data_IF_011961138896
#
_entry.id   IF_011961138896
#
_cell.length_a   1.000
_cell.length_b   1.000
_cell.length_c   1.000
_cell.angle_alpha   90.00
_cell.angle_beta   90.00
_cell.angle_gamma   90.00
#
_symmetry.space_group_name_H-M   'P 1'
#
loop_
_entity.id
_entity.type
_entity.pdbx_description
1 polymer ?
#
# COMPACT_ATOMS: atom_id res chain seq x y z
N UNK A 1 17.30 5.95 0.84
CA UNK A 1 16.45 6.76 -0.34
C UNK A 1 14.98 5.45 -0.14
N UNK A 2 14.06 6.40 0.00
CA UNK A 2 12.65 5.71 0.32
C UNK A 2 12.12 5.45 -1.35
N UNK A 3 11.68 4.37 -0.93
CA UNK A 3 10.60 3.91 -2.55
C UNK A 3 9.12 4.55 -1.73
N UNK A 4 8.04 4.69 -2.85
CA UNK A 4 6.60 4.58 -2.38
C UNK A 4 6.48 4.28 -3.63
N UNK A 5 5.47 3.12 -3.84
CA UNK A 5 4.59 2.63 -4.95
C UNK A 5 3.25 2.85 -4.81
N UNK A 6 2.52 3.00 -5.76
CA UNK A 6 1.32 3.64 -6.03
C UNK A 6 0.47 2.68 -7.13
N UNK A 7 -0.32 1.82 -7.18
CA UNK A 7 -1.07 1.38 -8.15
C UNK A 7 -2.43 2.22 -9.20
N UNK A 8 -2.78 3.16 -8.20
CA UNK A 8 -4.23 3.89 -8.87
C UNK A 8 -2.48 5.46 -9.53
N UNK A 9 -2.59 5.16 -10.76
CA UNK A 9 -2.18 6.81 -11.71
C UNK A 9 -2.81 8.23 -10.87
N UNK A 10 -3.78 7.74 -10.61
CA UNK A 10 -4.25 9.41 -9.81
C UNK A 10 -3.97 9.32 -8.67
N UNK A 11 -3.66 8.17 -7.41
CA UNK A 11 -2.77 8.45 -6.38
C UNK A 11 -1.44 9.15 -6.68
N UNK A 12 -0.87 7.72 -7.36
CA UNK A 12 0.65 8.53 -7.69
C UNK A 12 0.94 9.85 -8.44
N UNK A 13 0.09 10.37 -8.87
CA UNK A 13 0.37 11.98 -9.82
C UNK A 13 -0.04 12.89 -8.71
N UNK A 14 -1.00 13.06 -7.58
CA UNK A 14 -1.24 13.53 -6.59
C UNK A 14 0.37 13.26 -5.39
N UNK A 15 0.41 12.42 -5.25
CA UNK A 15 2.07 12.29 -4.75
C UNK A 15 2.91 12.75 -5.37
N UNK A 16 3.29 12.54 -6.70
CA UNK A 16 4.14 13.24 -6.91
C UNK A 16 4.17 14.93 -6.62
N UNK A 17 2.80 15.39 -6.80
CA UNK A 17 3.38 16.71 -6.65
C UNK A 17 3.04 17.18 -5.41
N UNK A 18 2.44 16.47 -4.63
CA UNK A 18 2.70 16.78 -3.00
C UNK A 18 4.32 17.10 -2.65
N UNK A 19 4.62 15.81 -2.96
CA UNK A 19 6.11 15.45 -2.44
C UNK A 19 7.29 16.23 -3.17
N UNK A 20 6.57 17.23 -4.49
CA UNK A 20 7.41 17.82 -5.43
C UNK A 20 8.60 16.68 -6.06
N UNK A 21 8.08 15.76 -6.76
CA UNK A 21 9.33 14.94 -7.48
C UNK A 21 9.24 15.47 -8.86
N UNK A 22 10.09 16.50 -8.99
CA UNK A 22 9.75 16.74 -10.27
C UNK A 22 10.80 16.27 -11.69
N UNK A 23 11.87 15.20 -11.16
CA UNK A 23 12.62 14.74 -12.09
C UNK A 23 11.71 12.95 -12.39
N UNK A 24 11.35 12.75 -13.39
CA UNK A 24 11.30 11.85 -14.45
C UNK A 24 12.33 10.88 -14.26
N UNK A 25 12.63 9.52 -14.04
CA UNK A 25 13.64 8.92 -14.26
C UNK A 25 13.20 7.87 -15.22
N UNK A 26 14.34 7.08 -16.18
CA UNK A 26 14.06 6.16 -17.18
C UNK A 26 14.05 4.42 -16.16
N UNK A 27 12.92 4.03 -16.85
CA UNK A 27 12.68 2.35 -16.30
C UNK A 27 11.16 2.19 -17.13
N UNK A 28 10.97 0.56 -16.88
CA UNK A 28 9.94 0.39 -17.46
C UNK A 28 8.40 0.42 -16.78
N UNK A 29 8.23 1.91 -15.79
CA UNK A 29 7.44 2.02 -15.13
C UNK A 29 7.52 3.73 -15.50
N UNK A 30 5.89 4.91 -15.06
CA UNK A 30 6.25 6.01 -14.36
C UNK A 30 6.74 6.17 -13.58
N UNK A 31 7.94 6.66 -13.39
CA UNK A 31 9.12 6.93 -12.27
C UNK A 31 9.09 8.36 -11.77
N UNK A 32 8.94 8.81 -10.59
CA UNK A 32 9.65 9.88 -10.14
C UNK A 32 10.14 10.31 -9.49
N UNK A 33 11.09 10.69 -9.09
CA UNK A 33 12.55 11.15 -7.96
C UNK A 33 12.41 12.89 -7.67
N UNK A 34 12.62 12.84 -6.35
CA UNK A 34 12.99 14.05 -5.61
C UNK A 34 13.06 14.09 -3.74
N UNK A 35 13.63 15.12 -3.59
CA UNK A 35 14.16 15.24 -2.22
C UNK A 35 13.45 15.33 -1.27
N UNK A 36 12.64 15.03 -0.63
CA UNK A 36 11.53 15.62 0.35
C UNK A 36 11.99 15.51 2.36
N UNK A 37 12.83 16.63 2.33
CA UNK A 37 13.60 16.48 3.74
C UNK A 37 14.60 16.21 3.58
N UNK A 38 14.95 14.89 4.26
CA UNK A 38 16.33 14.54 4.61
C UNK A 38 16.08 12.84 3.62
N UNK A 39 14.70 13.11 3.34
CA UNK A 39 14.78 11.29 2.60
C UNK A 39 15.16 11.43 0.79
N UNK A 40 15.63 11.00 0.01
CA UNK A 40 15.71 10.55 -1.47
C UNK A 40 14.22 9.70 -1.36
N UNK A 41 13.59 10.00 -2.05
CA UNK A 41 12.19 10.01 -2.46
C UNK A 41 12.14 9.19 -3.99
N UNK A 42 11.58 8.19 -4.58
CA UNK A 42 11.47 7.54 -5.43
C UNK A 42 9.87 7.09 -6.02
N UNK A 43 9.04 7.22 -6.20
CA UNK A 43 7.96 6.91 -6.70
C UNK A 43 7.33 6.14 -7.98
N UNK A 44 6.79 5.01 -7.68
CA UNK A 44 6.78 4.41 -8.80
C UNK A 44 5.20 4.05 -8.90
N UNK A 45 4.80 4.33 -10.23
CA UNK A 45 3.48 3.92 -10.28
C UNK A 45 3.06 2.34 -11.45
N UNK A 46 2.95 1.71 -9.97
CA UNK A 46 2.91 -0.05 -10.71
C UNK A 46 1.74 -0.62 -11.38
N UNK A 47 1.15 0.12 -11.59
CA UNK A 47 0.03 -0.67 -12.09
C UNK A 47 -0.93 -1.33 -11.20
N UNK A 48 -2.13 -2.39 -11.74
CA UNK A 48 -2.81 -3.01 -10.40
C UNK A 48 -2.06 -4.57 -10.88
N UNK A 49 -2.69 -5.14 -9.67
CA UNK A 49 -2.34 -6.66 -9.29
C UNK A 49 -1.09 -7.12 -8.69
N UNK A 50 -1.05 -8.44 -8.84
CA UNK A 50 0.17 -9.27 -7.30
C UNK A 50 1.15 -8.87 -8.56
N UNK A 51 1.16 -9.30 -9.81
CA UNK A 51 2.28 -9.53 -10.48
C UNK A 51 2.66 -8.00 -10.50
N UNK A 52 2.72 -6.91 -11.11
CA UNK A 52 2.79 -5.76 -11.08
C UNK A 52 3.43 -5.42 -10.10
N UNK A 53 2.35 -5.30 -8.93
CA UNK A 53 2.89 -5.10 -7.66
C UNK A 53 4.17 -5.58 -7.13
N UNK A 54 4.82 -7.45 -7.18
CA UNK A 54 5.72 -7.85 -6.71
C UNK A 54 7.24 -7.84 -7.70
N UNK A 55 6.30 -7.50 -9.18
CA UNK A 55 7.56 -6.79 -10.19
C UNK A 55 8.08 -5.93 -9.78
N UNK A 56 7.37 -4.82 -9.45
CA UNK A 56 7.56 -3.42 -9.41
C UNK A 56 8.94 -3.30 -7.85
N UNK A 57 8.52 -4.06 -6.64
CA UNK A 57 9.35 -3.89 -5.71
C UNK A 57 10.20 -5.01 -6.08
N UNK A 58 10.70 -5.95 -6.68
CA UNK A 58 11.67 -6.78 -7.15
C UNK A 58 12.79 -6.14 -8.39
N UNK A 59 11.88 -4.84 -8.97
CA UNK A 59 12.82 -3.90 -10.05
C UNK A 59 13.87 -3.04 -8.90
N UNK A 60 12.76 -2.26 -8.09
CA UNK A 60 13.29 -1.38 -7.35
C UNK A 60 14.23 -1.42 -5.83
N UNK A 61 14.23 -2.86 -5.98
CA UNK A 61 15.35 -3.65 -4.89
C UNK A 61 16.99 -3.66 -5.98
N UNK A 62 16.95 -3.87 -7.02
CA UNK A 62 17.53 -3.80 -8.07
C UNK A 62 18.35 -2.71 -8.59
N UNK A 63 17.64 -1.84 -9.08
CA UNK A 63 17.87 -0.57 -9.59
C UNK A 63 18.07 0.63 -8.54
N UNK A 64 17.54 0.46 -7.24
CA UNK A 64 17.71 1.60 -6.73
C UNK A 64 17.72 1.51 -4.89
N UNK A 65 17.78 0.50 -4.76
CA UNK A 65 18.53 -0.61 -3.28
C UNK A 65 17.85 0.71 -1.90
N UNK A 66 16.27 0.41 -2.15
CA UNK A 66 15.85 1.59 -1.34
C UNK A 66 15.94 0.91 0.33
N UNK A 67 16.13 1.22 1.35
CA UNK A 67 16.25 1.28 2.96
C UNK A 67 15.10 1.57 3.66
N UNK A 68 14.02 1.59 3.06
CA UNK A 68 12.46 1.73 2.68
C UNK A 68 11.66 1.75 1.90
N UNK A 69 10.51 1.12 1.93
CA UNK A 69 9.06 1.31 1.29
C UNK A 69 8.09 1.62 1.89
N UNK A 70 6.80 2.61 0.96
CA UNK A 70 5.31 2.12 1.49
C UNK A 70 4.72 2.27 0.21
N UNK A 71 3.78 1.03 0.41
CA UNK A 71 2.78 1.21 -0.31
C UNK A 71 1.44 1.80 -0.16
N UNK A 72 0.92 2.62 -0.87
CA UNK A 72 -0.32 3.05 -0.91
C UNK A 72 -0.97 3.00 -2.12
N UNK A 73 -2.55 2.77 -1.97
CA UNK A 73 -3.39 2.67 -2.05
C UNK A 73 -4.69 2.11 -1.73
N UNK A 74 -5.76 2.23 -2.77
CA UNK A 74 -7.36 1.71 -2.56
C UNK A 74 -7.73 0.40 -1.84
N UNK A 75 -8.18 0.61 -0.99
CA UNK A 75 -9.27 -0.93 -0.85
C UNK A 75 -10.86 -0.99 -0.30
N UNK A 76 -11.33 -2.02 -0.65
CA UNK A 76 -12.56 -2.31 -0.28
C UNK A 76 -12.96 -2.91 1.08
N UNK A 77 -13.45 -2.05 1.56
CA UNK A 77 -13.99 -2.53 3.25
C UNK A 77 -14.23 -4.73 3.75
N UNK A 78 -13.81 -5.00 4.18
CA UNK A 78 -14.74 -6.08 4.56
C UNK A 78 -15.44 -6.21 6.01
N UNK A 79 -14.60 -5.36 7.05
CA UNK A 79 -15.25 -5.02 7.98
C UNK A 79 -16.38 -3.94 7.89
N UNK A 80 -17.76 -3.89 8.09
CA UNK A 80 -19.04 -3.10 8.38
C UNK A 80 -18.62 -1.74 9.34
N UNK A 81 -17.98 -2.32 10.19
CA UNK A 81 -17.68 -0.60 10.68
C UNK A 81 -16.58 0.43 9.86
N UNK A 82 -15.67 0.20 8.92
CA UNK A 82 -15.16 0.67 8.08
C UNK A 82 -16.12 1.45 7.46
N UNK A 83 -15.68 2.87 7.10
CA UNK A 83 -16.49 4.22 6.20
C UNK A 83 -15.43 4.15 5.12
N UNK A 84 -15.66 5.06 4.17
CA UNK A 84 -14.79 6.04 3.37
C UNK A 84 -14.25 6.39 3.46
N UNK A 85 -12.69 6.48 3.44
CA UNK A 85 -11.90 7.46 4.03
C UNK A 85 -11.17 6.82 4.95
N UNK A 86 -11.47 5.75 5.84
CA UNK A 86 -10.87 5.22 6.93
C UNK A 86 -9.43 4.45 6.34
N UNK A 87 -8.26 4.66 7.19
CA UNK A 87 -7.20 4.11 6.77
C UNK A 87 -6.78 2.71 7.94
N UNK A 88 -6.45 2.06 6.88
CA UNK A 88 -5.43 0.74 7.22
C UNK A 88 -4.30 0.96 7.07
N UNK A 89 -3.75 0.49 8.16
CA UNK A 89 -1.97 0.05 7.94
C UNK A 89 -1.97 -1.25 8.32
N UNK A 90 -1.36 -1.82 7.09
CA UNK A 90 -0.95 -3.17 7.11
C UNK A 90 -0.38 -3.75 8.50
N UNK A 91 -0.54 -4.48 9.63
CA UNK A 91 -0.09 -5.21 10.02
C UNK A 91 0.11 -6.44 9.19
N UNK A 92 -0.21 -7.30 7.87
CA UNK A 92 -0.18 -8.08 7.98
C UNK A 92 -0.89 -8.29 6.52
N UNK A 93 -0.58 -8.66 5.50
CA UNK A 93 -1.17 -9.60 4.34
C UNK A 93 -1.06 -10.83 3.55
N UNK A 94 -2.35 -11.31 3.29
CA UNK A 94 -2.62 -12.84 2.79
C UNK A 94 -3.13 -12.67 1.14
N UNK A 95 -2.89 -13.62 0.54
CA UNK A 95 -3.36 -14.12 -0.86
C UNK A 95 -4.49 -14.92 -0.46
N UNK A 96 -5.62 -14.58 -0.64
CA UNK A 96 -6.85 -15.15 -0.70
C UNK A 96 -7.18 -16.16 -2.19
N UNK A 97 -6.77 -16.21 -2.99
CA UNK A 97 -6.89 -16.72 -3.78
C UNK A 97 -5.53 -17.72 -4.91
N UNK A 98 -5.16 -17.99 -3.61
CA UNK A 98 -3.41 -19.06 -3.90
C UNK A 98 -4.39 -20.39 -3.47
N UNK A 99 -4.30 -21.09 -4.68
CA UNK A 99 -5.55 -22.70 -4.55
C UNK A 99 -4.52 -23.47 -3.63
N UNK A 100 -3.37 -23.87 -3.20
CA UNK A 100 -2.50 -24.33 -2.55
C UNK A 100 -2.21 -24.25 -1.02
N UNK A 101 -2.73 -24.56 -0.05
CA UNK A 101 -2.73 -24.76 1.49
C UNK A 101 -4.03 -23.57 1.91
N UNK A 102 -3.42 -23.77 3.37
CA UNK A 102 -4.38 -23.00 4.17
C UNK A 102 -4.10 -21.56 3.89
N UNK A 103 -4.73 -20.63 3.66
CA UNK A 103 -4.31 -18.78 3.18
C UNK A 103 -3.81 -18.37 4.55
N UNK A 104 -3.59 -18.97 5.94
CA UNK A 104 -3.44 -18.37 6.90
C UNK A 104 -1.71 -18.74 6.86
N UNK A 105 -1.47 -20.19 6.02
CA UNK A 105 -0.51 -20.38 6.33
C UNK A 105 1.10 -19.55 5.58
N UNK A 106 0.00 -18.37 4.78
CA UNK A 106 1.08 -17.89 3.88
C UNK A 106 0.77 -16.06 4.46
N UNK A 107 0.48 -15.85 5.52
CA UNK A 107 1.20 -14.38 6.15
C UNK A 107 2.12 -13.51 6.01
N UNK A 108 2.22 -12.60 5.43
CA UNK A 108 3.06 -12.04 5.56
C UNK A 108 2.94 -10.55 6.28
N UNK A 109 3.99 -10.60 6.87
CA UNK A 109 4.13 -9.07 7.83
C UNK A 109 4.81 -7.80 7.25
N UNK A 110 3.49 -6.81 7.44
CA UNK A 110 4.48 -5.52 7.27
C UNK A 110 5.12 -5.14 8.49
N UNK A 111 6.37 -4.31 7.72
CA UNK A 111 7.49 -3.37 8.88
C UNK A 111 7.02 -3.15 10.09
N UNK A 112 6.81 -3.54 10.99
CA UNK A 112 6.26 -2.81 12.43
C UNK A 112 6.55 -1.28 12.80
N UNK A 113 8.25 -1.02 12.24
CA UNK A 113 8.39 0.20 12.44
C UNK A 113 8.02 1.27 11.68
N UNK A 114 8.29 1.23 10.56
CA UNK A 114 7.29 1.66 9.35
C UNK A 114 5.82 1.88 9.55
N UNK A 115 4.96 0.79 9.96
CA UNK A 115 3.94 1.02 10.13
C UNK A 115 3.11 2.08 11.28
N UNK A 116 3.98 1.53 12.52
CA UNK A 116 3.96 2.58 13.95
C UNK A 116 4.35 3.92 13.51
N UNK A 117 5.25 4.40 12.18
CA UNK A 117 5.67 5.69 11.82
C UNK A 117 4.34 6.43 10.88
N UNK A 118 3.85 5.31 10.30
CA UNK A 118 2.35 5.98 9.50
C UNK A 118 1.31 5.82 10.42
N UNK A 119 0.91 5.39 11.34
CA UNK A 119 -0.07 5.05 12.48
C UNK A 119 -0.02 6.85 13.28
N UNK A 120 1.48 6.92 13.86
CA UNK A 120 1.45 8.01 14.35
C UNK A 120 1.28 9.48 13.31
N UNK A 121 1.33 9.51 12.23
CA UNK A 121 1.63 10.47 11.23
C UNK A 121 -0.29 10.81 11.14
N UNK A 122 -0.70 9.84 10.79
CA UNK A 122 -2.15 9.71 10.59
C UNK A 122 -3.05 10.31 11.76
N UNK A 123 -2.97 9.47 13.12
CA UNK A 123 -3.14 10.35 14.04
C UNK A 123 -2.80 11.68 14.16
N UNK A 124 -1.55 12.18 14.32
CA UNK A 124 -1.59 13.86 14.22
C UNK A 124 -2.15 14.45 13.20
N UNK A 125 -2.23 14.07 12.13
CA UNK A 125 -3.45 14.72 11.38
C UNK A 125 -4.53 14.43 11.30
N UNK A 126 -5.15 13.69 12.69
CA UNK A 126 -6.46 13.31 12.67
C UNK A 126 -7.23 12.71 11.90
N UNK A 127 -6.21 12.10 10.72
CA UNK A 127 -7.23 10.89 10.00
C UNK A 127 -7.74 9.50 10.60
N UNK A 128 -8.71 9.16 10.20
CA UNK A 128 -9.66 8.04 11.05
C UNK A 128 -8.83 6.54 10.85
N UNK A 129 -7.47 6.52 11.34
CA UNK A 129 -6.64 5.02 11.23
C UNK A 129 -7.07 3.80 12.17
N UNK A 130 -6.29 2.53 11.77
CA UNK A 130 -6.31 1.75 12.63
C UNK A 130 -5.34 0.50 11.62
N UNK A 131 -5.09 -0.45 12.34
CA UNK A 131 -4.33 -1.52 12.04
C UNK A 131 -4.80 -2.84 11.75
N UNK A 132 -4.89 -3.17 10.35
CA UNK A 132 -5.49 -4.13 9.87
C UNK A 132 -5.11 -5.12 9.23
N UNK A 133 -5.57 -6.30 8.50
CA UNK A 133 -5.21 -7.36 7.62
C UNK A 133 -5.27 -7.17 6.42
N UNK A 134 -4.68 -7.30 5.35
CA UNK A 134 -5.04 -6.81 4.08
C UNK A 134 -5.24 -8.07 3.35
N UNK A 135 -6.67 -8.57 2.56
CA UNK A 135 -6.36 -9.91 1.58
C UNK A 135 -6.44 -9.08 0.76
N UNK A 136 -5.54 -9.80 -0.50
CA UNK A 136 -5.05 -9.76 -1.65
C UNK A 136 -5.36 -10.79 -2.86
N UNK A 137 -5.94 -10.23 -4.11
CA UNK A 137 -6.17 -11.25 -5.07
C UNK A 137 -5.97 -10.20 -6.29
N UNK A 138 -5.90 -11.10 -7.73
CA UNK A 138 -5.87 -9.90 -8.97
C UNK A 138 -7.72 -9.66 -8.49
N UNK A 139 -8.26 -9.64 -8.13
CA UNK A 139 -9.92 -9.18 -7.66
C UNK A 139 -10.01 -8.67 -6.69
N UNK A 140 -11.55 -8.00 -7.22
CA UNK A 140 -12.13 -7.62 -5.46
C UNK A 140 -13.51 -8.83 -5.74
N UNK A 141 -13.68 -8.84 -3.62
CA UNK A 141 -14.61 -10.13 -3.78
C UNK A 141 -15.45 -9.40 -4.20
N UNK A 142 -16.48 -10.36 -4.83
CA UNK A 142 -18.00 -9.83 -5.61
C UNK A 142 -19.19 -10.28 -5.09
N UNK A 143 -19.07 -11.11 -3.76
CA UNK A 143 -20.62 -11.41 -3.32
C UNK A 143 -20.25 -11.18 -1.46
N UNK A 144 -22.03 -10.89 -1.06
CA UNK A 144 -21.96 -10.91 0.62
C UNK A 144 -20.96 -12.35 1.29
N UNK A 145 -21.66 -12.99 0.67
CA UNK A 145 -20.57 -14.27 1.10
C UNK A 145 -19.17 -14.25 0.98
N UNK A 146 -18.68 -14.10 0.07
CA UNK A 146 -17.17 -14.51 -0.04
C UNK A 146 -16.33 -13.29 0.84
N UNK A 147 -17.15 -11.73 0.88
CA UNK A 147 -16.76 -10.88 2.21
C UNK A 147 -16.69 -11.26 3.32
N UNK A 148 -18.18 -11.73 3.85
CA UNK A 148 -17.92 -12.59 4.97
C UNK A 148 -17.14 -13.70 5.41
N UNK A 149 -16.77 -14.34 4.42
CA UNK A 149 -15.92 -15.36 4.51
C UNK A 149 -14.56 -14.64 4.27
N UNK A 150 -13.69 -13.70 4.04
CA UNK A 150 -12.59 -13.07 3.83
C UNK A 150 -12.39 -12.54 5.43
N UNK A 151 -13.56 -12.27 5.57
CA UNK A 151 -13.47 -11.20 7.32
C UNK A 151 -13.21 -12.63 8.52
N UNK A 152 -14.10 -13.77 8.18
CA UNK A 152 -14.47 -14.69 9.05
C UNK A 152 -13.50 -15.51 9.54
N UNK A 153 -12.51 -16.10 8.60
CA UNK A 153 -12.04 -16.80 8.16
C UNK A 153 -10.63 -16.54 7.85
N UNK A 154 -10.50 -15.44 7.72
CA UNK A 154 -8.71 -14.95 7.50
C UNK A 154 -8.84 -13.48 8.09
N UNK A 155 -10.12 -12.95 9.08
CA UNK A 155 -9.65 -12.11 10.22
C UNK A 155 -9.28 -11.07 9.17
N UNK A 156 -9.64 -10.69 7.78
CA UNK A 156 -9.45 -9.76 6.90
C UNK A 156 -10.37 -8.43 7.24
N UNK A 157 -9.74 -7.42 7.41
CA UNK A 157 -10.58 -5.88 7.14
C UNK A 157 -10.63 -5.06 6.24
N UNK A 158 -9.56 -5.35 5.11
CA UNK A 158 -9.88 -4.94 3.69
C UNK A 158 -9.61 -6.15 2.36
N UNK A 159 -9.99 -5.88 1.39
CA UNK A 159 -9.51 -6.45 0.09
C UNK A 159 -9.09 -5.70 -0.73
N UNK A 160 -8.03 -6.03 -1.45
CA UNK A 160 -7.28 -5.13 -2.72
C UNK A 160 -6.53 -6.27 -3.21
N UNK A 161 -5.37 -5.92 -4.54
CA UNK A 161 -5.03 -6.31 -5.48
C UNK A 161 -3.54 -6.68 -5.32
N UNK A 162 -2.66 -5.94 -4.98
CA UNK A 162 -1.24 -6.33 -5.04
C UNK A 162 -0.64 -6.16 -3.85
N UNK A 163 -1.01 -5.94 -2.16
CA UNK A 163 -0.89 -5.48 -1.35
C UNK A 163 0.32 -6.96 -0.90
N UNK A 164 0.14 -8.11 -0.46
CA UNK A 164 0.48 -9.11 -0.58
C UNK A 164 1.87 -9.75 -1.09
N UNK A 165 1.15 -9.41 -2.04
CA UNK A 165 2.62 -9.37 -3.32
C UNK A 165 3.71 -8.97 -2.68
N UNK A 166 3.31 -7.30 -2.99
CA UNK A 166 4.45 -6.74 -2.78
C UNK A 166 5.32 -6.79 -1.20
N UNK A 167 4.73 -6.92 -0.33
CA UNK A 167 5.14 -7.14 1.06
C UNK A 167 5.50 -8.94 1.16
N UNK A 168 5.48 -9.95 0.05
CA UNK A 168 6.65 -10.53 -0.11
C UNK A 168 7.25 -10.68 -0.69
N UNK A 169 7.22 -9.51 -1.86
CA UNK A 169 8.74 -9.16 -2.52
C UNK A 169 9.93 -8.62 -1.95
N UNK A 170 9.31 -7.82 -0.96
CA UNK A 170 10.01 -7.00 -0.06
C UNK A 170 10.78 -7.68 1.26
N UNK A 171 10.00 -8.98 1.59
CA UNK A 171 10.77 -9.70 2.71
C UNK A 171 11.80 -10.60 1.65
N UNK A 172 10.98 -11.21 0.41
CA UNK A 172 12.68 -11.73 -0.12
C UNK A 172 13.60 -11.05 -0.79
N UNK A 173 13.37 -9.58 -0.35
CA UNK A 173 14.33 -8.82 -1.26
C UNK A 173 14.95 -8.10 -0.53
N UNK A 174 14.72 -7.91 1.18
CA UNK A 174 15.51 -7.48 2.43
C UNK A 174 14.84 -5.98 2.56
N UNK A 175 13.70 -5.72 1.57
CA UNK A 175 13.18 -4.08 2.03
C UNK A 175 12.00 -4.13 2.80
N UNK A 176 12.31 -2.87 3.68
CA UNK A 176 11.62 -2.75 4.83
C UNK A 176 10.27 -2.23 4.45
N UNK A 177 9.42 -2.86 4.55
CA UNK A 177 7.81 -2.15 3.89
C UNK A 177 6.46 -1.91 4.94
N UNK A 178 6.04 -0.56 4.71
CA UNK A 178 4.73 -0.63 5.00
C UNK A 178 3.69 -0.58 4.02
N UNK A 179 2.39 -1.05 4.51
CA UNK A 179 1.71 -0.99 3.61
C UNK A 179 0.18 -0.40 3.99
N UNK A 180 -0.36 0.46 3.18
CA UNK A 180 -1.39 1.72 3.79
C UNK A 180 -2.34 1.51 2.72
N UNK A 181 -3.54 1.01 3.14
CA UNK A 181 -4.72 1.55 2.51
C UNK A 181 -5.96 2.24 2.92
N UNK A 182 -6.20 2.46 2.04
CA UNK A 182 -7.46 3.84 2.49
C UNK A 182 -8.75 3.46 1.90
N UNK A 183 -9.89 3.15 2.40
CA UNK A 183 -11.15 2.61 1.99
C UNK A 183 -11.81 3.35 1.05
N UNK A 184 -11.84 2.80 -0.30
CA UNK A 184 -12.96 3.42 -1.37
C UNK A 184 -12.65 2.61 -2.35
N UNK A 185 -13.63 3.28 -3.50
CA UNK A 185 -13.22 2.75 -4.73
C UNK A 185 -13.13 4.06 -6.23
N UNK A 186 -13.59 4.44 -7.27
CA UNK A 186 -13.33 4.65 -7.97
C UNK A 186 -14.28 6.79 -7.92
N UNK A 187 -14.77 6.48 -7.13
CA UNK A 187 -15.74 7.75 -6.60
C UNK A 187 -14.52 8.14 -5.40
N UNK A 188 -14.06 7.66 -4.76
CA UNK A 188 -13.36 8.23 -3.44
C UNK A 188 -11.57 8.32 -4.19
N UNK A 189 -11.31 8.19 -5.12
CA UNK A 189 -10.07 8.48 -5.92
C UNK A 189 -9.54 9.83 -5.92
N UNK A 190 -9.93 10.63 -5.72
CA UNK A 190 -9.71 11.85 -5.62
C UNK A 190 -9.37 12.13 -4.08
N UNK A 191 -9.80 12.24 -3.34
CA UNK A 191 -10.34 12.66 -1.94
C UNK A 191 -9.48 11.47 -1.22
N UNK A 192 -9.06 10.24 -1.47
CA UNK A 192 -8.38 9.32 -1.29
C UNK A 192 -6.43 9.83 -1.45
N UNK A 193 -6.46 10.37 -2.59
CA UNK A 193 -5.31 10.77 -3.69
C UNK A 193 -4.71 11.68 -2.36
N UNK A 194 -5.47 12.77 -2.01
CA UNK A 194 -5.13 14.11 -1.24
C UNK A 194 -4.92 13.88 0.01
N UNK A 195 -5.25 12.86 0.84
CA UNK A 195 -4.86 12.12 2.13
C UNK A 195 -3.98 11.58 2.52
N UNK A 196 -3.93 10.80 1.56
CA UNK A 196 -2.58 9.84 1.54
C UNK A 196 -1.48 10.69 0.99
N UNK A 197 -1.48 11.75 0.01
CA UNK A 197 -0.55 13.05 -0.27
C UNK A 197 -0.27 13.61 1.50
N UNK A 198 -0.74 14.08 1.57
CA UNK A 198 -0.72 14.76 3.21
C UNK A 198 -0.36 13.69 4.28
N UNK A 199 -0.80 12.44 4.25
CA UNK A 199 -0.11 11.75 4.99
C UNK A 199 1.34 11.57 4.76
N UNK A 200 1.89 11.00 3.49
CA UNK A 200 3.16 11.14 3.36
C UNK A 200 4.18 12.25 3.37
N UNK A 201 3.13 13.12 2.84
CA UNK A 201 4.11 14.36 3.47
C UNK A 201 4.77 14.25 4.62
N UNK A 202 3.82 13.77 5.87
CA UNK A 202 3.76 13.94 7.30
C UNK A 202 4.56 12.61 7.73
N UNK A 203 4.70 11.59 7.10
CA UNK A 203 5.48 10.71 7.51
C UNK A 203 6.87 10.70 6.73
N UNK A 204 7.53 11.54 5.61
CA UNK A 204 8.51 11.96 5.59
C UNK A 204 9.06 13.15 6.43
N UNK A 205 8.13 14.22 6.44
CA UNK A 205 8.88 15.75 7.51
C UNK A 205 9.11 15.16 8.74
N UNK A 206 8.45 14.27 8.84
CA UNK A 206 8.50 13.63 10.90
C UNK A 206 9.37 12.44 11.23
#
# INVERSE_FOLDING_TARGET
MTLIFAPEGRIAQVLGRALRLERELDGPWLIHGGQVGRHEVVLLETERGKVAAAAAVAYARQRFNPSQAFGVGLAQALDPQLKPLDLIVAQDGVQYDLAFGAPTEHLVAADPVLSQRVLRAAQALGQPVRTGRVATADRFPSSPAEVAHLRERLAADVAEIGGAAALWSARKTGIPLALIRMVGDAEHLEPAARHLAELMVKVLEG
#
